data_IF_467841623999
#
_entry.id   IF_467841623999
#
_cell.length_a   1.000
_cell.length_b   1.000
_cell.length_c   1.000
_cell.angle_alpha   90.00
_cell.angle_beta   90.00
_cell.angle_gamma   90.00
#
_symmetry.space_group_name_H-M   'P 1'
#
loop_
_entity.id
_entity.type
_entity.pdbx_description
1 polymer ?
#
# COMPACT_ATOMS: atom_id res chain seq x y z
N UNK A 1 39.30 -21.67 -1.88
CA UNK A 1 37.90 -21.51 -0.61
C UNK A 1 37.22 -20.77 -0.36
N UNK A 2 35.88 -20.50 0.02
CA UNK A 2 35.13 -19.25 -0.06
C UNK A 2 33.78 -19.53 -1.29
N UNK A 3 33.18 -20.64 -1.71
CA UNK A 3 32.18 -20.72 -2.57
C UNK A 3 31.00 -21.13 -1.61
N UNK A 4 31.24 -21.54 -0.70
CA UNK A 4 30.03 -22.49 0.38
C UNK A 4 29.42 -21.69 0.88
N UNK A 5 29.79 -20.75 1.64
CA UNK A 5 29.15 -19.95 2.90
C UNK A 5 28.10 -18.85 2.13
N UNK A 6 28.13 -18.49 0.93
CA UNK A 6 27.09 -17.19 0.14
C UNK A 6 25.50 -18.40 0.14
N UNK A 7 25.53 -19.86 -0.01
CA UNK A 7 24.80 -20.50 -0.33
C UNK A 7 23.88 -21.16 0.53
N UNK A 8 24.30 -20.65 2.09
CA UNK A 8 24.01 -21.39 3.55
C UNK A 8 22.91 -20.50 4.25
N UNK A 9 23.28 -18.85 3.68
CA UNK A 9 22.95 -17.93 4.40
C UNK A 9 21.43 -17.36 4.04
N UNK A 10 21.46 -17.67 2.36
CA UNK A 10 20.14 -17.59 1.78
C UNK A 10 19.02 -18.75 1.58
N UNK A 11 19.14 -20.01 2.66
CA UNK A 11 18.51 -21.27 2.83
C UNK A 11 17.72 -20.79 4.40
N UNK A 12 18.33 -19.99 5.12
CA UNK A 12 18.09 -20.18 6.40
C UNK A 12 16.91 -18.89 6.74
N UNK A 13 16.67 -18.00 5.78
CA UNK A 13 15.67 -16.63 5.82
C UNK A 13 14.23 -17.17 5.24
N UNK A 14 14.37 -18.30 4.49
CA UNK A 14 13.14 -18.58 3.26
C UNK A 14 12.02 -19.99 4.41
N UNK A 15 12.43 -20.09 5.30
CA UNK A 15 11.49 -21.05 6.66
C UNK A 15 10.49 -20.62 7.09
N UNK A 16 11.06 -19.74 7.62
CA UNK A 16 10.05 -19.01 8.67
C UNK A 16 8.97 -18.43 8.35
N UNK A 17 8.38 -18.97 7.37
CA UNK A 17 6.75 -18.12 6.79
C UNK A 17 5.48 -18.92 6.78
N UNK A 18 5.50 -19.83 7.05
CA UNK A 18 4.18 -21.12 7.71
C UNK A 18 3.40 -20.40 9.38
N UNK A 19 2.65 -19.22 8.33
CA UNK A 19 1.80 -18.93 9.58
C UNK A 19 0.52 -19.72 9.20
N UNK A 20 0.90 -20.49 10.88
CA UNK A 20 -0.94 -21.92 11.24
C UNK A 20 -1.88 -20.61 11.30
N UNK A 21 -2.93 -21.32 10.31
CA UNK A 21 -4.24 -20.33 10.46
C UNK A 21 -5.13 -21.28 11.47
N UNK A 22 -5.05 -21.23 12.82
CA UNK A 22 -5.89 -22.22 13.52
C UNK A 22 -7.45 -21.48 14.15
N UNK A 23 -8.26 -21.69 13.89
CA UNK A 23 -9.75 -21.44 13.91
C UNK A 23 -10.18 -21.94 15.58
N UNK A 24 -10.46 -20.70 16.14
CA UNK A 24 -11.20 -21.02 17.49
C UNK A 24 -11.62 -20.26 17.55
N UNK A 25 -13.09 -20.34 17.88
CA UNK A 25 -14.23 -19.31 18.55
C UNK A 25 -14.35 -19.73 20.15
N UNK A 26 -13.93 -18.56 20.85
CA UNK A 26 -14.87 -19.04 22.10
C UNK A 26 -15.44 -17.78 22.90
N UNK A 27 -16.62 -17.95 23.03
CA UNK A 27 -17.96 -16.87 23.78
C UNK A 27 -17.42 -17.11 25.16
N UNK A 28 -17.19 -15.81 25.87
CA UNK A 28 -16.90 -15.78 27.20
C UNK A 28 -17.57 -14.38 27.89
N UNK A 29 -18.60 -13.98 28.01
CA UNK A 29 -19.20 -12.75 28.74
C UNK A 29 -18.61 -11.98 29.67
N UNK A 30 -18.35 -10.64 29.81
CA UNK A 30 -18.46 -10.66 31.15
C UNK A 30 -19.28 -8.90 31.22
N UNK A 31 -20.50 -9.09 31.66
CA UNK A 31 -21.22 -8.30 32.47
C UNK A 31 -20.81 -7.95 33.27
N UNK A 32 -20.67 -6.75 34.51
CA UNK A 32 -21.85 -6.19 35.18
C UNK A 32 -21.09 -4.68 35.67
N UNK A 33 -21.69 -3.57 35.89
CA UNK A 33 -22.03 -2.81 36.32
C UNK A 33 -20.71 -1.22 36.45
N UNK A 34 -20.75 0.02 36.15
CA UNK A 34 -20.82 1.08 36.97
C UNK A 34 -19.68 1.54 37.46
N UNK A 35 -19.20 2.53 37.01
CA UNK A 35 -18.80 4.07 38.19
C UNK A 35 -18.73 5.11 37.06
N UNK A 36 -19.81 5.88 36.51
CA UNK A 36 -19.81 7.00 35.99
C UNK A 36 -20.05 8.34 37.13
N UNK A 37 -18.52 8.58 37.09
CA UNK A 37 -19.04 9.66 37.60
C UNK A 37 -19.23 11.34 37.15
N UNK A 38 -20.38 11.72 38.41
CA UNK A 38 -21.04 12.58 38.36
C UNK A 38 -20.23 13.84 37.76
N UNK A 39 -20.20 14.63 36.64
CA UNK A 39 -19.87 16.04 36.40
C UNK A 39 -21.15 16.93 36.69
N UNK A 40 -21.13 17.69 37.64
CA UNK A 40 -22.09 18.50 38.65
C UNK A 40 -22.50 19.48 37.36
N UNK A 41 -23.94 20.00 38.32
CA UNK A 41 -25.24 20.85 37.07
C UNK A 41 -24.30 22.21 36.85
N UNK A 42 -24.58 22.82 36.22
CA UNK A 42 -24.63 24.25 35.43
C UNK A 42 -24.52 25.22 36.52
N UNK A 43 -23.87 25.61 37.30
CA UNK A 43 -24.07 26.60 38.94
C UNK A 43 -25.03 27.77 37.94
N UNK A 44 -26.42 27.84 38.26
CA UNK A 44 -27.17 28.83 38.71
C UNK A 44 -26.68 30.17 38.84
N UNK A 45 -26.17 31.43 37.96
CA UNK A 45 -26.17 32.77 38.50
C UNK A 45 -27.57 33.19 39.07
N UNK A 46 -28.01 33.29 39.71
CA UNK A 46 -29.35 33.75 40.46
C UNK A 46 -28.87 35.40 40.90
N UNK A 47 -29.99 35.90 39.83
CA UNK A 47 -30.90 36.79 40.51
C UNK A 47 -30.78 37.99 40.71
N UNK A 48 -31.95 38.90 40.55
CA UNK A 48 -32.68 40.63 40.80
C UNK A 48 -32.04 41.72 39.89
N UNK A 49 -32.84 42.61 38.87
CA UNK A 49 -33.72 42.96 40.03
C UNK A 49 -35.23 43.40 38.77
N UNK A 50 -36.41 43.60 38.93
CA UNK A 50 -37.47 44.23 38.23
C UNK A 50 -37.54 44.91 37.24
N UNK A 51 -38.16 44.70 36.40
CA UNK A 51 -39.36 46.47 35.36
C UNK A 51 -40.59 45.94 35.33
N UNK A 52 -41.33 46.03 35.69
CA UNK A 52 -43.15 45.78 35.26
C UNK A 52 -43.55 46.99 34.30
N UNK A 53 -43.36 47.08 33.00
CA UNK A 53 -44.01 47.86 31.79
C UNK A 53 -44.26 47.41 31.10
N UNK A 54 -45.99 46.76 30.94
CA UNK A 54 -46.98 46.74 30.18
C UNK A 54 -46.91 47.70 28.65
N UNK A 55 -46.38 46.69 27.61
CA UNK A 55 -46.38 47.05 26.44
C UNK A 55 -47.33 45.73 25.63
N UNK A 56 -48.53 45.90 25.32
CA UNK A 56 -49.45 45.41 24.17
C UNK A 56 -48.91 44.82 23.34
N UNK A 57 -48.13 43.95 22.90
CA UNK A 57 -47.95 43.24 21.29
C UNK A 57 -48.86 42.31 20.94
N UNK A 58 -49.72 43.18 19.48
CA UNK A 58 -51.03 42.05 18.99
C UNK A 58 -49.94 40.99 18.19
N UNK A 59 -50.40 39.75 18.78
CA UNK A 59 -50.24 38.83 18.15
C UNK A 59 -50.53 38.49 16.72
N UNK A 60 -50.04 38.36 15.69
CA UNK A 60 -50.02 38.77 14.46
C UNK A 60 -49.30 37.01 13.71
N UNK A 61 -50.67 35.90 13.17
CA UNK A 61 -50.39 34.53 13.04
C UNK A 61 -49.65 34.66 11.93
N UNK A 62 -49.22 34.55 11.75
CA UNK A 62 -47.67 34.16 10.45
C UNK A 62 -48.20 32.29 10.58
N UNK A 63 -49.55 32.51 9.45
CA UNK A 63 -49.26 31.17 8.75
C UNK A 63 -48.82 30.39 7.95
N UNK A 64 -47.63 29.73 8.56
CA UNK A 64 -46.96 28.78 7.88
C UNK A 64 -47.47 28.06 6.89
N UNK A 65 -47.60 28.26 5.87
CA UNK A 65 -47.64 27.40 4.01
C UNK A 65 -47.07 26.21 4.55
N UNK A 66 -47.60 25.08 4.74
CA UNK A 66 -47.35 23.95 5.10
C UNK A 66 -46.78 23.20 3.65
N UNK A 67 -45.37 22.51 4.53
CA UNK A 67 -44.61 22.10 3.75
C UNK A 67 -44.74 21.54 2.30
N UNK A 68 -44.49 21.75 1.49
CA UNK A 68 -44.16 21.13 0.12
C UNK A 68 -44.25 19.24 0.14
N UNK A 69 -44.81 18.49 0.41
CA UNK A 69 -45.29 17.22 0.18
C UNK A 69 -44.09 16.37 -0.50
N UNK A 70 -42.86 16.67 0.27
CA UNK A 70 -42.04 15.75 0.09
C UNK A 70 -42.32 14.16 -0.11
N UNK A 71 -42.58 13.12 -0.82
CA UNK A 71 -43.19 11.98 -0.91
C UNK A 71 -41.57 11.54 -0.12
N UNK A 72 -41.65 10.58 1.30
CA UNK A 72 -40.95 9.94 2.13
C UNK A 72 -39.98 8.91 1.13
N UNK A 73 -39.07 9.60 0.57
CA UNK A 73 -38.06 8.16 -0.34
C UNK A 73 -38.18 6.95 0.59
N UNK A 74 -39.02 6.16 0.28
CA UNK A 74 -39.48 4.79 0.85
C UNK A 74 -37.85 4.14 1.03
N UNK A 75 -38.03 3.60 2.64
CA UNK A 75 -36.73 2.90 2.91
C UNK A 75 -36.07 1.81 2.10
N UNK A 76 -36.86 0.98 1.19
CA UNK A 76 -37.06 0.28 0.47
C UNK A 76 -35.78 0.47 -0.82
N UNK A 77 -36.21 1.80 -1.46
CA UNK A 77 -35.04 2.17 -2.47
C UNK A 77 -33.57 2.74 -1.69
N UNK A 78 -33.65 3.12 -0.04
CA UNK A 78 -32.13 3.40 0.27
C UNK A 78 -31.48 2.13 0.65
N UNK A 79 -32.13 0.65 0.86
CA UNK A 79 -31.47 -0.09 1.23
C UNK A 79 -31.11 -1.08 -0.25
N UNK A 80 -31.89 -0.52 -1.31
CA UNK A 80 -31.52 -1.10 -2.98
C UNK A 80 -30.01 -0.31 -3.17
N UNK A 81 -29.97 1.14 -3.01
CA UNK A 81 -29.51 2.04 -3.30
C UNK A 81 -27.56 1.52 -2.54
N UNK A 82 -27.92 1.03 -1.19
CA UNK A 82 -27.08 0.78 -0.60
C UNK A 82 -26.08 -0.66 -0.44
N UNK A 83 -27.40 -1.45 -1.05
CA UNK A 83 -26.57 -3.10 -1.56
C UNK A 83 -26.06 -2.92 -2.90
N UNK A 84 -26.58 -1.53 -3.61
CA UNK A 84 -25.68 -1.78 -5.43
C UNK A 84 -24.11 -0.40 -5.10
N UNK A 85 -24.33 0.29 -4.30
CA UNK A 85 -23.04 0.41 -3.54
C UNK A 85 -21.85 -0.37 -3.14
N UNK A 86 -22.93 -1.64 -2.03
CA UNK A 86 -21.54 -2.11 -1.51
C UNK A 86 -21.35 -3.23 -2.38
N UNK A 87 -22.46 -3.84 -3.32
CA UNK A 87 -21.39 -4.76 -4.32
C UNK A 87 -20.77 -3.95 -5.55
N UNK A 88 -20.94 -2.50 -5.62
CA UNK A 88 -19.74 -2.26 -6.40
C UNK A 88 -18.44 -1.82 -5.86
N UNK A 89 -19.03 -1.53 -4.82
CA UNK A 89 -17.33 -1.23 -3.87
C UNK A 89 -16.44 -2.93 -3.83
N UNK A 90 -17.67 -3.72 -3.64
CA UNK A 90 -16.95 -4.99 -3.52
C UNK A 90 -16.26 -5.88 -4.71
N UNK A 91 -16.91 -5.80 -5.86
CA UNK A 91 -16.92 -5.74 -6.91
C UNK A 91 -14.85 -4.84 -7.19
N UNK A 92 -15.08 -3.83 -7.03
CA UNK A 92 -13.58 -3.20 -7.55
C UNK A 92 -12.88 -3.37 -6.41
N UNK A 93 -13.41 -3.78 -5.48
CA UNK A 93 -12.15 -4.00 -4.25
C UNK A 93 -11.69 -5.80 -5.02
N UNK A 94 -12.31 -6.73 -5.38
CA UNK A 94 -11.78 -7.93 -5.76
C UNK A 94 -10.54 -7.49 -7.51
N UNK A 95 -11.02 -6.66 -8.10
CA UNK A 95 -10.33 -6.01 -9.28
C UNK A 95 -9.17 -5.40 -9.29
N UNK A 96 -9.44 -4.74 -8.25
CA UNK A 96 -7.97 -3.97 -7.53
C UNK A 96 -7.21 -5.25 -6.67
N UNK A 97 -7.67 -5.94 -6.05
CA UNK A 97 -6.65 -7.09 -5.58
C UNK A 97 -6.63 -7.83 -6.68
N UNK A 98 -6.66 -7.90 -7.44
CA UNK A 98 -6.27 -8.83 -8.87
C UNK A 98 -4.97 -8.39 -9.28
N UNK A 99 -5.58 -7.23 -9.40
CA UNK A 99 -4.36 -6.10 -10.44
C UNK A 99 -3.53 -5.82 -9.52
N UNK A 100 -3.09 -5.63 -8.16
CA UNK A 100 -2.24 -6.13 -7.32
C UNK A 100 -1.53 -7.30 -6.94
N UNK A 101 -1.74 -8.26 -7.46
CA UNK A 101 -1.44 -9.66 -7.09
C UNK A 101 -0.67 -9.81 -8.34
N UNK A 102 -1.34 -9.00 -9.84
CA UNK A 102 -0.95 -9.18 -10.81
C UNK A 102 0.58 -8.50 -11.23
N UNK A 103 0.73 -7.16 -10.91
CA UNK A 103 1.72 -6.12 -10.62
C UNK A 103 2.84 -7.21 -9.73
N UNK A 104 2.61 -7.65 -8.65
CA UNK A 104 3.20 -7.86 -7.65
C UNK A 104 3.83 -9.16 -8.56
N UNK A 105 3.59 -10.20 -9.21
CA UNK A 105 3.77 -11.15 -10.13
C UNK A 105 4.77 -10.89 -11.24
N UNK A 106 4.44 -9.81 -12.25
CA UNK A 106 5.49 -9.23 -13.00
C UNK A 106 6.65 -8.48 -12.51
N UNK A 107 6.59 -7.76 -11.23
CA UNK A 107 7.66 -7.48 -10.63
C UNK A 107 8.77 -8.71 -10.47
N UNK A 108 7.92 -9.61 -9.32
CA UNK A 108 8.65 -10.48 -9.03
C UNK A 108 9.29 -11.42 -10.06
N UNK A 109 8.94 -11.78 -11.09
CA UNK A 109 9.49 -12.47 -12.23
C UNK A 109 10.45 -11.52 -12.90
N UNK A 110 10.42 -10.12 -13.20
CA UNK A 110 11.62 -8.82 -13.49
C UNK A 110 12.60 -9.24 -12.36
N UNK A 111 12.28 -9.13 -11.79
CA UNK A 111 14.08 -9.24 -10.80
C UNK A 111 14.25 -10.33 -10.57
N UNK A 112 13.88 -11.26 -10.90
CA UNK A 112 13.99 -12.91 -11.11
C UNK A 112 15.12 -12.86 -12.19
N UNK A 113 14.38 -12.41 -13.27
CA UNK A 113 15.37 -11.86 -14.71
C UNK A 113 16.22 -11.24 -15.00
N UNK A 114 16.27 -10.31 -13.82
CA UNK A 114 17.75 -9.24 -13.46
C UNK A 114 18.56 -9.89 -13.01
N UNK A 115 18.55 -10.30 -11.76
CA UNK A 115 19.35 -10.97 -10.98
C UNK A 115 20.01 -12.49 -11.72
N UNK A 116 19.00 -12.91 -12.44
CA UNK A 116 19.87 -13.89 -13.63
C UNK A 116 20.75 -13.54 -14.27
N UNK A 117 20.58 -12.56 -15.35
CA UNK A 117 21.52 -11.42 -15.94
C UNK A 117 22.55 -11.14 -15.70
N UNK A 118 22.57 -10.71 -14.24
CA UNK A 118 23.82 -10.07 -13.14
C UNK A 118 24.40 -11.12 -13.09
N UNK A 119 23.90 -12.36 -12.47
CA UNK A 119 25.19 -13.91 -12.80
C UNK A 119 25.24 -13.97 -13.87
N UNK A 120 24.44 -13.94 -15.28
CA UNK A 120 25.42 -14.12 -16.32
C UNK A 120 26.45 -12.85 -16.89
N UNK A 121 26.11 -11.82 -16.47
CA UNK A 121 27.20 -11.17 -16.83
C UNK A 121 28.46 -10.92 -15.79
N UNK A 122 28.32 -11.66 -14.40
CA UNK A 122 29.96 -12.27 -14.09
C UNK A 122 30.20 -12.99 -14.85
N UNK A 123 29.70 -13.98 -15.12
CA UNK A 123 30.67 -15.22 -15.73
C UNK A 123 31.45 -14.71 -17.03
N UNK A 124 30.58 -13.69 -17.44
CA UNK A 124 30.81 -12.96 -19.40
C UNK A 124 32.17 -12.04 -18.72
N UNK A 125 32.58 -11.64 -18.23
CA UNK A 125 33.06 -10.32 -17.39
C UNK A 125 34.45 -11.14 -17.39
N UNK A 126 34.27 -12.24 -16.54
CA UNK A 126 35.53 -13.24 -16.36
C UNK A 126 36.38 -13.96 -17.13
N UNK A 127 35.48 -14.19 -18.41
CA UNK A 127 35.41 -14.47 -19.79
C UNK A 127 36.75 -13.46 -20.71
N UNK A 128 36.71 -12.13 -20.35
CA UNK A 128 36.81 -11.26 -21.46
C UNK A 128 38.43 -10.83 -21.03
N UNK A 129 39.39 -11.76 -22.14
CA UNK A 129 40.61 -11.61 -21.92
C UNK A 129 41.20 -10.01 -21.95
N UNK A 130 42.13 -9.86 -21.41
CA UNK A 130 42.52 -8.50 -21.14
C UNK A 130 41.82 -7.42 -20.16
N UNK A 131 40.87 -7.50 -19.67
CA UNK A 131 40.13 -7.02 -18.86
C UNK A 131 40.97 -6.92 -17.42
N UNK A 132 40.68 -5.54 -16.84
CA UNK A 132 41.72 -6.09 -15.50
C UNK A 132 40.72 -6.49 -14.42
N UNK A 133 41.20 -6.74 -12.64
CA UNK A 133 40.18 -7.10 -11.54
C UNK A 133 39.48 -5.76 -11.65
N UNK A 134 40.04 -4.78 -11.63
CA UNK A 134 39.43 -3.13 -11.06
C UNK A 134 38.59 -2.85 -12.39
N UNK A 135 38.57 -2.86 -14.05
CA UNK A 135 37.89 -2.65 -14.75
C UNK A 135 36.31 -3.74 -14.27
N UNK A 136 36.56 -5.06 -14.04
CA UNK A 136 35.57 -6.14 -13.82
C UNK A 136 34.73 -5.59 -12.50
N UNK A 137 35.06 -5.18 -11.39
CA UNK A 137 34.81 -4.73 -10.53
C UNK A 137 34.06 -3.50 -10.60
N UNK A 138 34.56 -2.30 -11.81
CA UNK A 138 34.03 -1.04 -11.64
C UNK A 138 32.65 -1.83 -12.86
N UNK A 139 32.53 -2.60 -13.63
CA UNK A 139 31.60 -3.16 -14.73
C UNK A 139 30.27 -3.75 -13.76
N UNK A 140 30.81 -4.97 -13.01
CA UNK A 140 29.75 -5.48 -12.05
C UNK A 140 29.07 -4.34 -11.14
N UNK A 141 29.43 -3.29 -10.85
CA UNK A 141 28.89 -1.82 -9.70
C UNK A 141 28.12 -1.44 -11.21
N UNK A 142 28.62 -0.92 -12.07
CA UNK A 142 27.97 -0.13 -13.56
C UNK A 142 26.81 -0.41 -14.35
N UNK A 143 26.78 -1.79 -14.95
CA UNK A 143 26.30 -2.01 -15.55
C UNK A 143 24.80 -2.74 -15.45
N UNK A 144 24.64 -3.40 -14.17
CA UNK A 144 23.15 -3.47 -13.38
C UNK A 144 22.36 -2.40 -13.34
N UNK A 145 22.92 -1.12 -13.13
CA UNK A 145 21.83 0.06 -12.73
C UNK A 145 21.43 0.58 -14.32
N UNK A 146 22.55 -0.04 -15.65
CA UNK A 146 21.83 -0.21 -16.65
C UNK A 146 21.35 -1.20 -17.50
N UNK A 147 20.39 -1.28 -17.00
CA UNK A 147 19.48 -2.52 -17.43
C UNK A 147 19.26 -2.30 -19.34
N UNK A 148 19.29 -1.83 -19.59
CA UNK A 148 19.26 -2.03 -21.35
C UNK A 148 20.79 -2.00 -21.70
N UNK A 149 21.92 -1.25 -21.03
CA UNK A 149 22.98 -1.34 -21.41
C UNK A 149 23.63 -2.63 -21.09
N UNK A 150 23.25 -3.36 -20.11
CA UNK A 150 23.47 -4.84 -19.56
C UNK A 150 23.23 -6.07 -21.10
N UNK A 151 22.01 -5.66 -21.37
CA UNK A 151 21.23 -6.62 -22.60
C UNK A 151 22.02 -6.38 -23.89
N UNK A 152 22.47 -4.87 -24.01
CA UNK A 152 23.50 -4.86 -25.02
C UNK A 152 24.84 -5.30 -25.01
N UNK A 153 25.37 -5.50 -23.88
CA UNK A 153 26.59 -6.16 -23.74
C UNK A 153 26.56 -7.78 -23.85
N UNK A 154 25.28 -8.27 -23.19
CA UNK A 154 25.51 -9.50 -23.37
C UNK A 154 25.05 -10.45 -24.72
N UNK A 155 24.45 -9.36 -25.78
CA UNK A 155 23.95 -9.46 -27.04
C UNK A 155 25.59 -9.14 -27.84
N UNK A 156 26.39 -8.39 -27.70
CA UNK A 156 27.70 -8.56 -28.44
C UNK A 156 28.62 -9.65 -28.19
N UNK A 157 29.06 -9.78 -30.01
CA UNK A 157 30.37 -10.57 -29.47
C UNK A 157 31.67 -10.67 -28.89
N UNK A 158 32.08 -11.50 -28.60
CA UNK A 158 33.24 -11.85 -27.60
C UNK A 158 34.20 -10.83 -28.39
N UNK A 159 34.78 -10.54 -29.14
CA UNK A 159 35.65 -9.66 -29.84
C UNK A 159 35.40 -7.99 -29.36
N UNK A 160 34.15 -7.67 -29.11
CA UNK A 160 33.35 -6.27 -28.56
C UNK A 160 33.05 -6.11 -27.66
N UNK A 161 33.40 -6.70 -26.55
CA UNK A 161 32.87 -6.78 -25.16
C UNK A 161 34.09 -5.80 -24.25
N UNK A 162 35.45 -6.15 -24.65
CA UNK A 162 36.30 -5.72 -23.93
C UNK A 162 36.47 -4.33 -24.31
N UNK A 163 36.64 -3.59 -25.92
CA UNK A 163 36.02 -2.63 -25.94
C UNK A 163 34.94 -1.58 -25.06
N UNK A 164 33.99 -2.73 -25.14
CA UNK A 164 32.35 -1.68 -25.07
C UNK A 164 32.60 -1.13 -23.08
N UNK A 165 33.01 -2.45 -23.02
CA UNK A 165 33.37 -2.70 -21.40
C UNK A 165 34.29 -1.27 -20.89
N UNK A 166 34.98 -0.78 -21.11
CA UNK A 166 36.07 0.17 -20.91
C UNK A 166 35.53 1.28 -21.61
N UNK A 167 34.76 1.40 -22.52
CA UNK A 167 33.85 2.80 -22.86
C UNK A 167 32.66 2.98 -22.10
N UNK A 168 32.29 1.75 -21.60
CA UNK A 168 31.31 1.98 -20.69
C UNK A 168 31.94 2.27 -19.54
N UNK A 169 31.95 1.98 -18.72
CA UNK A 169 32.93 2.44 -17.37
C UNK A 169 33.74 3.83 -17.51
N UNK A 170 33.69 4.18 -18.58
CA UNK A 170 34.57 5.48 -18.61
C UNK A 170 33.65 7.10 -18.72
N UNK A 171 32.32 6.04 -19.27
CA UNK A 171 31.43 7.29 -19.13
C UNK A 171 30.38 7.49 -18.84
N UNK A 172 30.10 6.19 -17.74
CA UNK A 172 29.36 6.25 -16.04
C UNK A 172 29.89 5.95 -15.25
#
# INVERSE_FOLDING_TARGET
>A
MNRSVFFEELRAENVANEMNLEEGSNDNGCEIDAFLDEMDDDLATQSQLSNPNKVDSTFSKKKRRSSEASEPYSSTSLIDAVTLLGDNIRIVGLELSRSIASEMLIQNKSKMIIQEKVQTLYVFLGEIKGLTDDERIDALIKIPDHPMQMLVFLSLPPSMRLAWVRKFISTH
#
